data_IF_449096971172
#
_entry.id   IF_449096971172
#
_cell.length_a   1.000
_cell.length_b   1.000
_cell.length_c   1.000
_cell.angle_alpha   90.00
_cell.angle_beta   90.00
_cell.angle_gamma   90.00
#
_symmetry.space_group_name_H-M   'P 1'
#
loop_
_entity.id
_entity.type
_entity.pdbx_description
1 polymer ?
#
# COMPACT_ATOMS: atom_id res chain seq x y z
N UNK A 1 -8.62 8.96 7.17
CA UNK A 1 -7.53 8.42 6.42
C UNK A 1 -6.39 8.23 7.23
N UNK A 2 -5.52 8.30 8.38
CA UNK A 2 -4.82 7.92 9.00
C UNK A 2 -4.68 6.51 9.74
N UNK A 3 -5.93 6.24 10.12
CA UNK A 3 -6.41 5.13 10.56
C UNK A 3 -6.43 3.72 9.75
N UNK A 4 -6.52 4.17 8.43
CA UNK A 4 -6.49 3.12 7.10
C UNK A 4 -5.04 3.16 7.13
N UNK A 5 -3.86 3.83 7.73
CA UNK A 5 -2.43 2.82 7.21
C UNK A 5 -2.43 2.17 8.45
N UNK A 6 -2.88 2.27 9.45
CA UNK A 6 -2.27 0.98 10.41
C UNK A 6 -2.65 -0.42 9.89
N UNK A 7 -3.90 -0.48 8.94
CA UNK A 7 -4.74 -1.80 7.99
C UNK A 7 -3.25 -2.07 6.70
N UNK A 8 -3.08 -0.76 6.41
CA UNK A 8 -2.04 -0.76 4.96
C UNK A 8 -0.68 -1.56 5.46
N UNK A 9 -0.13 -0.92 6.49
CA UNK A 9 1.19 -1.40 7.02
C UNK A 9 1.27 -3.00 7.59
N UNK A 10 -0.16 -3.16 7.85
CA UNK A 10 -0.08 -4.93 8.33
C UNK A 10 -0.07 -5.52 7.71
N UNK A 11 -0.21 -5.75 6.10
CA UNK A 11 -0.12 -6.43 5.08
C UNK A 11 0.43 -5.95 3.85
N UNK A 12 -0.11 -6.59 2.43
CA UNK A 12 0.06 -6.03 0.93
C UNK A 12 1.24 -5.33 0.73
N UNK A 13 1.37 -3.37 1.32
CA UNK A 13 2.64 -2.77 0.62
C UNK A 13 3.17 -2.35 1.95
N UNK A 14 3.16 -2.82 3.17
CA UNK A 14 4.07 -2.51 4.12
C UNK A 14 5.20 -2.92 4.11
N UNK A 15 6.19 -1.82 4.81
CA UNK A 15 8.07 -2.09 4.49
C UNK A 15 8.05 -3.92 5.26
N UNK A 16 7.75 -3.94 6.06
CA UNK A 16 8.15 -5.41 6.67
C UNK A 16 7.41 -6.73 5.93
N UNK A 17 6.20 -6.94 5.97
CA UNK A 17 5.29 -7.50 5.01
C UNK A 17 5.96 -7.95 3.65
N UNK A 18 6.20 -6.62 2.93
CA UNK A 18 6.95 -6.86 1.43
C UNK A 18 8.63 -7.07 1.75
N UNK A 19 9.25 -6.98 2.82
CA UNK A 19 10.15 -7.75 2.74
C UNK A 19 10.53 -9.06 2.56
N UNK A 20 9.53 -9.62 3.78
CA UNK A 20 8.96 -11.45 3.83
C UNK A 20 8.51 -11.71 3.10
N UNK A 21 8.00 -11.05 1.77
CA UNK A 21 7.67 -11.56 0.67
C UNK A 21 8.77 -11.62 -0.40
N UNK A 22 9.79 -10.57 -0.26
CA UNK A 22 10.75 -10.51 -1.47
C UNK A 22 11.90 -11.79 -0.50
N UNK A 23 12.17 -11.85 0.17
CA UNK A 23 12.75 -13.01 1.16
C UNK A 23 13.35 -12.11 1.82
N UNK A 24 13.20 -12.04 3.11
CA UNK A 24 14.52 -11.32 4.29
C UNK A 24 15.53 -12.27 4.85
N UNK A 25 16.72 -11.47 4.51
CA UNK A 25 17.87 -12.40 5.10
C UNK A 25 17.94 -11.84 6.60
N UNK A 26 17.60 -12.87 7.82
CA UNK A 26 18.23 -12.20 8.86
C UNK A 26 19.46 -13.15 9.37
N UNK A 27 20.56 -12.52 9.10
CA UNK A 27 21.61 -13.63 9.48
C UNK A 27 22.13 -14.15 8.48
N UNK A 28 22.13 -15.49 8.63
CA UNK A 28 22.51 -16.57 7.64
C UNK A 28 20.73 -17.17 7.54
N UNK A 29 19.56 -16.76 7.98
CA UNK A 29 18.62 -17.39 7.79
C UNK A 29 17.67 -16.38 6.63
N UNK A 30 17.14 -16.61 5.63
CA UNK A 30 16.25 -16.24 4.75
C UNK A 30 14.85 -16.98 4.94
N UNK A 31 14.21 -15.83 5.36
CA UNK A 31 12.54 -15.72 5.71
C UNK A 31 12.19 -15.48 4.74
N UNK A 32 11.39 -15.82 4.26
CA UNK A 32 10.33 -15.81 3.38
C UNK A 32 8.56 -15.98 3.83
N UNK A 33 7.51 -15.32 3.85
CA UNK A 33 6.03 -15.57 4.28
C UNK A 33 5.17 -15.07 3.01
N UNK A 34 4.00 -15.81 2.69
CA UNK A 34 3.49 -15.46 1.60
C UNK A 34 2.64 -14.20 2.21
N UNK A 35 2.18 -13.52 1.42
CA UNK A 35 0.86 -11.94 1.63
C UNK A 35 0.07 -12.46 2.49
N UNK A 36 -0.19 -13.52 2.22
CA UNK A 36 -1.77 -14.37 2.93
C UNK A 36 -1.08 -14.56 4.56
N UNK A 37 0.19 -14.62 4.84
CA UNK A 37 -0.01 -15.04 5.91
C UNK A 37 0.03 -13.66 6.78
N UNK A 38 0.41 -12.58 6.18
CA UNK A 38 0.57 -11.32 7.02
C UNK A 38 -1.26 -10.66 6.77
N UNK A 39 -1.59 -10.50 5.93
CA UNK A 39 -2.70 -9.91 5.77
C UNK A 39 -4.09 -11.15 6.22
N UNK A 40 -4.37 -12.23 6.21
CA UNK A 40 -5.22 -13.10 6.98
C UNK A 40 -4.32 -13.41 7.82
N UNK A 41 -3.31 -12.65 9.03
CA UNK A 41 -3.08 -13.42 10.60
C UNK A 41 -4.32 -12.73 11.23
N UNK A 42 -4.71 -13.98 11.84
CA UNK A 42 -5.79 -13.72 13.61
C UNK A 42 -6.01 -12.11 13.89
N UNK A 43 -4.73 -11.72 14.68
CA UNK A 43 -4.63 -10.37 15.00
C UNK A 43 -4.37 -9.43 13.88
N UNK A 44 -4.37 -9.57 12.92
CA UNK A 44 -4.55 -8.54 11.19
C UNK A 44 -6.17 -8.39 11.10
N UNK A 45 -6.58 -9.35 11.23
CA UNK A 45 -8.26 -9.52 10.85
C UNK A 45 -8.96 -8.99 12.34
N UNK A 46 -8.29 -9.45 13.62
CA UNK A 46 -8.87 -8.32 14.73
C UNK A 46 -8.71 -7.09 14.46
N UNK A 47 -7.70 -6.29 14.29
CA UNK A 47 -6.93 -5.30 13.98
C UNK A 47 -8.25 -4.05 13.32
N UNK A 48 -8.10 -4.80 11.95
CA UNK A 48 -9.25 -4.24 10.74
C UNK A 48 -10.46 -4.28 11.33
N UNK A 49 -11.02 -5.51 11.59
CA UNK A 49 -12.27 -4.69 12.51
C UNK A 49 -12.22 -4.22 13.68
N UNK A 50 -11.88 -3.74 14.61
CA UNK A 50 -11.94 -3.14 15.51
C UNK A 50 -11.35 -1.46 15.38
N UNK A 51 -10.70 -1.64 13.65
CA UNK A 51 -11.15 -0.12 13.47
C UNK A 51 -12.18 0.13 12.58
N UNK A 52 -12.57 -0.65 11.66
CA UNK A 52 -13.58 -0.87 11.13
C UNK A 52 -15.05 -0.41 12.03
N UNK A 53 -14.52 -0.99 13.04
CA UNK A 53 -16.47 -0.39 13.62
C UNK A 53 -16.12 0.67 14.82
N UNK A 54 -15.31 0.90 15.17
CA UNK A 54 -14.44 2.09 15.90
C UNK A 54 -14.62 3.25 15.70
N UNK A 55 -14.11 3.37 14.32
CA UNK A 55 -13.92 4.53 13.67
C UNK A 55 -15.38 5.78 13.32
N UNK A 56 -16.14 4.55 12.64
CA UNK A 56 -17.26 5.24 12.54
C UNK A 56 -18.26 6.28 13.76
N UNK A 57 -18.42 4.93 15.27
CA UNK A 57 -18.54 6.02 16.24
C UNK A 57 -17.75 6.62 16.98
N UNK A 58 -16.82 6.60 16.31
CA UNK A 58 -15.90 7.77 16.62
C UNK A 58 -15.88 9.21 16.24
N UNK A 59 -15.85 9.10 15.22
CA UNK A 59 -16.19 9.91 14.00
C UNK A 59 -17.79 10.79 14.22
N UNK A 60 -18.96 9.58 14.77
CA UNK A 60 -20.22 10.41 14.88
C UNK A 60 -20.11 11.50 16.25
N UNK A 61 -19.17 10.37 17.81
CA UNK A 61 -19.12 11.04 18.55
C UNK A 61 -18.10 12.75 18.69
N UNK A 62 -17.34 12.55 17.98
CA UNK A 62 -16.71 13.91 17.67
C UNK A 62 -17.51 15.06 16.44
N UNK A 63 -18.41 14.37 15.74
CA UNK A 63 -18.98 15.19 14.40
C UNK A 63 -19.66 16.78 15.43
N UNK A 64 -19.26 18.12 15.25
CA UNK A 64 -19.87 18.71 15.64
C UNK A 64 -21.43 18.91 15.69
N UNK A 65 -22.13 19.85 16.29
CA UNK A 65 -22.79 20.09 16.28
C UNK A 65 -23.53 20.99 15.08
N UNK A 66 -24.73 21.31 14.30
CA UNK A 66 -25.08 21.73 13.15
C UNK A 66 -24.73 23.39 13.47
N UNK A 67 -24.50 23.84 14.17
CA UNK A 67 -24.32 25.54 14.55
C UNK A 67 -22.82 25.71 14.52
N UNK A 68 -21.65 24.20 14.76
CA UNK A 68 -20.21 24.48 14.42
C UNK A 68 -19.73 23.84 13.76
N UNK A 69 -20.48 23.17 12.75
CA UNK A 69 -19.87 22.94 11.59
C UNK A 69 -19.91 23.70 10.31
N UNK A 70 -18.57 23.85 10.08
CA UNK A 70 -17.98 24.10 9.13
C UNK A 70 -18.22 23.54 7.65
N UNK A 71 -18.89 24.09 7.05
CA UNK A 71 -19.61 23.16 5.70
C UNK A 71 -18.40 24.05 4.52
N UNK A 72 -17.64 23.45 3.66
CA UNK A 72 -17.06 23.88 2.75
C UNK A 72 -17.94 24.40 1.75
N UNK A 73 -17.75 25.92 1.24
CA UNK A 73 -18.17 26.08 0.36
C UNK A 73 -18.67 25.55 -0.95
N UNK A 74 -19.96 25.15 -1.62
CA UNK A 74 -20.22 24.65 -2.76
C UNK A 74 -19.52 24.90 -4.25
N UNK A 75 -19.04 26.24 -4.28
CA UNK A 75 -18.49 26.53 -5.41
C UNK A 75 -16.55 26.03 -5.40
N UNK A 76 -16.13 25.26 -4.33
CA UNK A 76 -14.94 24.97 -4.17
C UNK A 76 -14.89 23.44 -4.46
N UNK A 77 -16.22 22.92 -4.27
CA UNK A 77 -16.41 21.44 -4.91
C UNK A 77 -16.25 21.41 -6.43
N UNK A 78 -15.21 21.48 -7.15
CA UNK A 78 -15.11 21.57 -8.76
C UNK A 78 -15.43 19.48 -8.67
N UNK A 79 -16.69 19.44 -8.98
CA UNK A 79 -16.83 18.52 -9.99
C UNK A 79 -16.35 17.86 -11.56
N UNK A 80 -15.08 17.06 -11.54
CA UNK A 80 -14.49 17.10 -12.41
C UNK A 80 -15.26 16.61 -13.59
N UNK A 81 -15.77 17.47 -14.93
CA UNK A 81 -16.25 17.21 -15.89
C UNK A 81 -15.93 16.04 -16.48
N UNK A 82 -16.72 15.62 -17.10
CA UNK A 82 -16.66 14.45 -18.04
C UNK A 82 -15.98 14.61 -19.10
N UNK A 83 -14.60 14.25 -19.25
CA UNK A 83 -13.52 14.09 -20.98
C UNK A 83 -14.41 13.91 -21.47
N UNK A 84 -14.47 14.84 -22.41
CA UNK A 84 -15.48 14.58 -24.35
C UNK A 84 -14.37 14.10 -24.72
N UNK A 85 -14.30 12.94 -25.54
CA UNK A 85 -13.27 12.97 -26.26
C UNK A 85 -13.65 13.04 -27.71
N UNK A 86 -13.13 13.87 -28.48
CA UNK A 86 -13.22 14.12 -30.06
C UNK A 86 -12.35 12.99 -30.66
N UNK A 87 -13.67 12.26 -31.74
CA UNK A 87 -12.60 10.68 -32.20
C UNK A 87 -12.23 11.07 -33.67
N UNK A 88 -11.17 11.98 -34.21
CA UNK A 88 -11.17 12.10 -35.26
C UNK A 88 -9.59 11.30 -36.24
N UNK A 89 -8.97 10.69 -35.32
CA UNK A 89 -7.91 9.88 -35.74
C UNK A 89 -8.51 8.26 -35.83
N UNK A 90 -7.75 7.58 -37.07
CA UNK A 90 -7.99 5.89 -36.49
C UNK A 90 -7.06 5.27 -35.19
N UNK A 91 -5.92 6.25 -34.86
CA UNK A 91 -5.74 5.92 -33.28
C UNK A 91 -6.28 5.97 -32.56
N UNK A 92 -6.92 6.82 -32.60
CA UNK A 92 -8.15 7.33 -31.06
C UNK A 92 -9.42 6.47 -31.18
N UNK A 93 -9.97 6.07 -32.53
CA UNK A 93 -10.80 4.52 -33.01
C UNK A 93 -10.18 3.65 -31.95
N UNK A 94 -8.94 3.23 -32.07
CA UNK A 94 -8.31 1.92 -31.36
C UNK A 94 -8.32 2.25 -29.78
N UNK A 95 -8.18 3.57 -29.50
CA UNK A 95 -7.93 3.60 -27.81
C UNK A 95 -9.46 3.49 -27.82
N UNK A 96 -10.44 4.01 -27.97
CA UNK A 96 -11.66 3.88 -27.73
C UNK A 96 -12.30 2.61 -27.74
N UNK A 97 -11.84 1.55 -28.69
CA UNK A 97 -12.58 0.31 -29.34
C UNK A 97 -12.93 -0.40 -28.00
N UNK A 98 -14.20 -0.42 -27.88
CA UNK A 98 -14.93 -1.34 -27.22
C UNK A 98 -14.39 -3.05 -27.29
N UNK A 99 -13.96 -3.49 -28.26
CA UNK A 99 -13.36 -4.57 -28.57
C UNK A 99 -11.78 -4.85 -28.21
N UNK A 100 -11.32 -3.98 -28.26
CA UNK A 100 -9.43 -4.12 -27.88
C UNK A 100 -10.14 -3.63 -26.61
N UNK A 101 -10.68 -3.35 -25.77
CA UNK A 101 -11.22 -3.07 -24.09
C UNK A 101 -11.13 -4.33 -23.73
N UNK A 102 -12.27 -5.50 -24.68
CA UNK A 102 -12.86 -6.84 -23.50
C UNK A 102 -11.59 -7.66 -24.00
N UNK A 103 -10.92 -7.69 -25.19
CA UNK A 103 -9.68 -8.90 -25.56
C UNK A 103 -9.45 -8.52 -24.87
N UNK A 104 -8.54 -7.31 -23.90
CA UNK A 104 -7.38 -7.78 -22.84
C UNK A 104 -8.48 -7.55 -21.44
N UNK A 105 -9.62 -7.13 -21.33
CA UNK A 105 -9.89 -7.61 -20.13
C UNK A 105 -10.43 -8.98 -19.85
N UNK A 106 -10.82 -9.82 -21.15
CA UNK A 106 -10.64 -11.02 -21.29
C UNK A 106 -9.19 -12.38 -21.02
N UNK A 107 -8.13 -11.41 -21.41
CA UNK A 107 -7.04 -11.56 -21.26
C UNK A 107 -6.18 -12.10 -19.78
N UNK A 108 -6.31 -10.67 -19.05
CA UNK A 108 -6.45 -10.54 -17.95
C UNK A 108 -7.29 -11.63 -17.04
N UNK A 109 -8.16 -11.74 -17.03
CA UNK A 109 -9.34 -12.69 -16.43
C UNK A 109 -8.86 -14.12 -16.67
N UNK A 110 -8.46 -14.38 -17.72
CA UNK A 110 -8.20 -15.77 -17.97
C UNK A 110 -6.97 -16.01 -17.10
N UNK A 111 -6.03 -15.36 -17.29
CA UNK A 111 -4.57 -15.48 -16.40
C UNK A 111 -4.98 -15.78 -15.10
N UNK A 112 -5.91 -14.38 -15.07
CA UNK A 112 -5.77 -14.35 -12.86
C UNK A 112 -6.71 -15.91 -12.55
N UNK A 113 -7.61 -16.16 -13.56
CA UNK A 113 -8.04 -17.58 -13.19
C UNK A 113 -7.26 -18.78 -13.34
N UNK A 114 -6.50 -18.57 -14.56
CA UNK A 114 -5.18 -19.66 -14.74
C UNK A 114 -4.22 -19.94 -13.46
N UNK A 115 -3.87 -18.44 -13.16
CA UNK A 115 -2.62 -18.36 -11.87
C UNK A 115 -3.50 -19.10 -10.43
N UNK A 116 -4.63 -18.51 -10.19
CA UNK A 116 -5.23 -19.29 -8.84
C UNK A 116 -6.17 -20.53 -8.74
N UNK A 117 -5.98 -21.46 -10.11
CA UNK A 117 -6.17 -22.76 -10.63
C UNK A 117 -4.61 -23.34 -10.37
N UNK A 118 -4.15 -22.97 -10.67
CA UNK A 118 -2.25 -23.52 -11.18
C UNK A 118 -1.32 -23.30 -9.67
N UNK A 119 -1.88 -22.36 -8.59
CA UNK A 119 -0.92 -21.17 -7.89
C UNK A 119 -1.20 -21.93 -6.18
N UNK A 120 -2.77 -22.26 -6.64
CA UNK A 120 -3.98 -22.03 -5.40
C UNK A 120 -4.40 -20.68 -5.38
N UNK A 121 -4.76 -20.40 -3.67
CA UNK A 121 -4.76 -19.02 -3.27
C UNK A 121 -3.68 -18.45 -2.56
N UNK A 122 -2.95 -18.46 -3.48
CA UNK A 122 -1.56 -17.80 -3.00
C UNK A 122 -1.10 -16.35 -3.87
N UNK A 123 -1.88 -15.30 -2.70
CA UNK A 123 -1.65 -13.83 -3.05
C UNK A 123 -0.11 -13.35 -3.02
N UNK A 124 0.77 -12.82 -4.44
CA UNK A 124 1.57 -12.61 -4.68
C UNK A 124 1.77 -11.27 -4.73
N UNK A 125 2.25 -9.97 -4.73
CA UNK A 125 2.41 -9.01 -5.31
C UNK A 125 2.22 -8.75 -6.55
N UNK A 126 2.79 -9.19 -7.28
CA UNK A 126 2.46 -9.43 -8.72
C UNK A 126 1.02 -9.78 -9.31
N UNK A 127 0.41 -10.82 -8.54
CA UNK A 127 -1.35 -11.21 -9.22
C UNK A 127 -2.14 -10.13 -8.66
N UNK A 128 -1.54 -9.58 -7.43
CA UNK A 128 -2.60 -8.65 -6.22
C UNK A 128 -2.06 -6.77 -7.57
N UNK A 129 -1.15 -6.41 -8.17
CA UNK A 129 -1.29 -5.98 -9.29
C UNK A 129 -1.75 -5.81 -10.46
N UNK A 130 -1.75 -7.08 -10.64
CA UNK A 130 -2.52 -7.66 -12.33
C UNK A 130 -3.96 -7.43 -11.93
N UNK A 131 -4.42 -7.96 -10.73
CA UNK A 131 -6.01 -7.96 -10.40
C UNK A 131 -6.28 -6.17 -10.03
N UNK A 132 -5.58 -5.11 -9.74
CA UNK A 132 -5.72 -3.96 -9.77
C UNK A 132 -5.83 -3.35 -11.08
N UNK A 133 -5.16 -3.82 -11.82
CA UNK A 133 -4.93 -2.97 -13.45
C UNK A 133 -6.04 -3.88 -14.34
N UNK A 134 -6.24 -5.34 -13.76
CA UNK A 134 -7.62 -5.41 -14.61
C UNK A 134 -8.88 -4.72 -13.95
N UNK A 135 -9.04 -5.07 -12.79
CA UNK A 135 -10.20 -3.95 -12.27
C UNK A 135 -10.53 -2.78 -12.77
N UNK A 136 -9.12 -1.63 -12.89
CA UNK A 136 -9.18 -0.32 -13.49
C UNK A 136 -9.63 -0.63 -14.87
N UNK A 137 -8.99 -1.34 -15.57
CA UNK A 137 -9.46 -1.35 -17.04
C UNK A 137 -10.79 -1.92 -17.11
N UNK A 138 -11.44 -2.61 -16.45
CA UNK A 138 -12.81 -3.36 -16.57
C UNK A 138 -13.53 -1.36 -15.98
N UNK A 139 -13.63 -1.30 -15.18
CA UNK A 139 -13.98 -0.29 -14.68
C UNK A 139 -14.31 0.72 -15.29
N UNK A 140 -13.35 1.23 -15.74
CA UNK A 140 -13.18 2.64 -16.85
C UNK A 140 -13.93 2.01 -17.92
N UNK A 141 -14.37 0.85 -18.61
CA UNK A 141 -14.78 0.70 -19.61
C UNK A 141 -14.39 0.82 -21.02
N UNK A 142 -12.93 1.48 -20.69
CA UNK A 142 -12.50 2.65 -22.05
C UNK A 142 -10.90 2.38 -21.34
N UNK A 143 -10.19 2.21 -22.76
CA UNK A 143 -8.67 2.27 -22.76
C UNK A 143 -7.92 3.56 -22.42
N UNK A 144 -8.50 4.66 -22.69
CA UNK A 144 -8.23 6.17 -22.63
C UNK A 144 -8.33 6.43 -21.64
N UNK A 145 -9.72 6.29 -21.59
CA UNK A 145 -10.06 6.88 -19.96
C UNK A 145 -9.33 6.30 -18.76
N UNK A 146 -8.82 5.04 -18.99
CA UNK A 146 -8.19 4.08 -18.07
C UNK A 146 -6.57 5.07 -18.05
N UNK A 147 -6.11 5.04 -18.91
CA UNK A 147 -4.58 5.67 -19.54
C UNK A 147 -4.77 7.02 -18.35
N UNK A 148 -5.71 8.41 -18.96
CA UNK A 148 -5.85 9.22 -18.27
C UNK A 148 -5.91 9.14 -17.00
N UNK A 149 -6.97 8.54 -16.10
CA UNK A 149 -7.14 8.55 -14.42
C UNK A 149 -5.62 7.67 -14.22
N UNK A 150 -4.43 7.09 -15.15
CA UNK A 150 -3.27 6.27 -14.31
C UNK A 150 -2.72 7.74 -14.44
N UNK A 151 -2.59 8.41 -15.34
CA UNK A 151 -1.53 10.07 -15.67
C UNK A 151 -1.85 10.95 -14.46
N UNK A 152 -3.40 10.95 -13.95
CA UNK A 152 -3.78 11.73 -13.04
C UNK A 152 -2.87 10.96 -11.83
N UNK A 153 -3.69 9.68 -11.59
CA UNK A 153 -2.83 9.30 -10.01
C UNK A 153 -1.55 9.69 -10.12
N UNK A 154 -0.50 9.40 -11.17
CA UNK A 154 0.68 9.53 -11.49
C UNK A 154 1.08 10.47 -10.61
N UNK A 155 0.14 12.01 -11.34
CA UNK A 155 0.42 13.05 -10.85
C UNK A 155 0.50 13.25 -9.19
N UNK A 156 -0.68 12.59 -8.63
CA UNK A 156 -0.92 12.52 -7.30
C UNK A 156 0.05 12.06 -6.40
N UNK A 157 0.78 10.90 -7.15
CA UNK A 157 2.05 9.72 -6.83
C UNK A 157 3.46 10.38 -6.50
N UNK A 158 3.52 12.15 -7.52
CA UNK A 158 5.06 12.41 -7.98
C UNK A 158 5.57 12.82 -6.03
N UNK A 159 5.05 12.96 -5.51
CA UNK A 159 5.50 13.70 -4.17
C UNK A 159 6.47 12.20 -3.45
N UNK A 160 5.59 11.21 -3.34
CA UNK A 160 5.94 9.93 -2.53
C UNK A 160 7.07 9.55 -4.06
N UNK A 161 7.06 9.76 -4.91
CA UNK A 161 8.16 9.41 -5.54
C UNK A 161 9.31 9.99 -5.50
N UNK A 162 9.59 10.84 -5.24
CA UNK A 162 10.30 11.80 -4.88
C UNK A 162 10.59 11.75 -3.64
N UNK A 163 10.13 11.48 -2.82
CA UNK A 163 10.64 11.19 -1.06
C UNK A 163 10.89 9.94 -0.81
N UNK A 164 10.52 9.13 -1.41
CA UNK A 164 11.42 7.92 -1.27
C UNK A 164 12.35 7.73 -1.30
N UNK A 165 13.57 7.69 -2.76
CA UNK A 165 14.95 7.70 -2.94
C UNK A 165 15.72 8.40 -1.25
N UNK A 166 15.02 9.25 -0.79
CA UNK A 166 15.65 10.44 0.14
C UNK A 166 15.40 9.71 1.48
N UNK A 167 14.36 9.07 1.67
CA UNK A 167 14.12 7.89 2.96
C UNK A 167 14.82 6.90 2.76
N UNK A 168 14.79 6.02 1.55
CA UNK A 168 15.66 4.97 1.67
C UNK A 168 17.11 5.36 1.61
N UNK A 169 17.68 6.44 1.51
CA UNK A 169 19.22 6.78 1.39
C UNK A 169 19.32 7.14 3.37
N UNK A 170 18.54 7.97 3.87
CA UNK A 170 19.16 8.01 5.46
C UNK A 170 18.42 6.36 6.00
N UNK A 171 17.65 5.51 5.81
CA UNK A 171 17.64 4.32 6.30
C UNK A 171 18.85 3.06 5.59
N UNK A 172 19.60 3.90 4.77
CA UNK A 172 20.74 3.22 4.10
C UNK A 172 22.09 3.88 4.92
N UNK A 173 21.40 4.85 5.37
CA UNK A 173 23.12 5.57 6.35
C UNK A 173 22.73 4.62 7.79
N UNK A 174 21.78 4.71 8.16
CA UNK A 174 21.42 3.88 9.87
C UNK A 174 21.89 2.30 9.50
N UNK A 175 21.46 1.50 8.60
CA UNK A 175 21.36 0.14 8.44
C UNK A 175 23.56 -0.17 7.92
N UNK A 176 23.97 0.65 7.25
CA UNK A 176 25.29 0.52 6.66
C UNK A 176 26.42 0.23 8.13
N UNK A 177 26.82 -1.05 8.06
CA UNK A 177 27.74 -1.27 9.03
C UNK A 177 29.07 -0.83 8.41
N UNK A 178 30.01 -1.06 9.85
CA UNK A 178 31.44 -0.20 9.82
C UNK A 178 32.10 -1.59 9.55
N UNK A 179 33.31 -1.63 9.29
CA UNK A 179 34.45 -2.61 9.25
C UNK A 179 34.08 -3.93 10.42
N UNK A 180 33.80 -3.67 11.91
CA UNK A 180 33.47 -3.84 12.66
C UNK A 180 32.12 -5.07 12.92
N UNK A 181 31.16 -4.90 11.21
CA UNK A 181 29.93 -5.05 11.28
C UNK A 181 29.25 -4.40 12.36
N UNK A 182 29.38 -3.31 12.65
CA UNK A 182 28.47 -2.42 13.56
C UNK A 182 27.26 -1.37 13.33
N UNK A 183 26.61 -1.39 12.82
CA UNK A 183 25.12 -0.32 12.13
C UNK A 183 24.87 0.73 13.53
N UNK A 184 24.83 1.73 13.23
CA UNK A 184 23.89 2.58 14.02
C UNK A 184 22.64 2.12 14.68
N UNK A 185 21.75 1.64 13.89
CA UNK A 185 20.26 0.73 14.05
C UNK A 185 20.69 -0.42 14.77
N UNK A 186 21.46 -1.07 14.65
CA UNK A 186 22.25 -1.91 15.19
C UNK A 186 22.33 -1.48 17.20
N UNK A 187 23.11 -0.61 16.80
CA UNK A 187 23.73 -0.04 18.01
C UNK A 187 22.55 0.44 18.92
N UNK A 188 21.46 0.57 18.82
CA UNK A 188 20.23 1.25 19.10
C UNK A 188 19.68 -0.15 19.69
N UNK A 189 19.33 -0.62 18.61
CA UNK A 189 18.61 -2.30 18.95
C UNK A 189 19.33 -2.82 19.96
N UNK A 190 20.59 -3.09 20.31
CA UNK A 190 21.36 -3.76 20.88
C UNK A 190 21.07 -3.47 22.48
N UNK A 191 21.09 -1.73 22.74
CA UNK A 191 20.67 -0.93 23.81
C UNK A 191 19.13 -1.65 24.48
N UNK A 192 18.29 -1.60 23.66
CA UNK A 192 17.07 -2.10 24.15
C UNK A 192 16.83 -3.13 24.28
N UNK A 193 18.26 -4.37 23.84
CA UNK A 193 17.98 -5.68 24.13
C UNK A 193 18.50 -5.95 25.16
N UNK A 194 19.42 -5.58 25.95
CA UNK A 194 20.04 -6.03 26.92
C UNK A 194 19.73 -5.21 28.13
N UNK A 195 18.70 -4.53 28.06
CA UNK A 195 17.97 -3.77 29.05
C UNK A 195 16.48 -4.95 29.12
N UNK A 196 16.45 -5.32 28.46
CA UNK A 196 14.98 -6.25 27.91
C UNK A 196 15.34 -7.71 28.75
N UNK A 197 13.91 -8.12 28.96
CA UNK A 197 13.66 -9.35 29.35
C UNK A 197 12.06 -10.09 28.48
N UNK A 198 12.14 -11.37 28.91
CA UNK A 198 11.22 -11.83 28.52
C UNK A 198 9.63 -10.82 28.04
N UNK A 199 9.75 -10.39 29.58
CA UNK A 199 8.26 -9.90 29.58
C UNK A 199 8.11 -8.26 28.99
N UNK A 200 9.41 -7.62 28.99
CA UNK A 200 9.39 -5.82 28.76
C UNK A 200 10.30 -6.31 27.09
N UNK A 201 10.15 -7.29 26.42
CA UNK A 201 10.84 -7.10 25.36
C UNK A 201 10.24 -6.49 24.03
N UNK A 202 9.05 -6.77 24.06
CA UNK A 202 7.92 -6.47 23.12
C UNK A 202 7.69 -4.76 23.42
N UNK A 203 7.61 -4.46 24.46
CA UNK A 203 7.11 -2.91 24.64
C UNK A 203 8.70 -2.43 24.30
N UNK A 204 10.08 -2.98 24.73
CA UNK A 204 11.06 -2.41 24.57
C UNK A 204 11.94 -1.81 22.93
N UNK A 205 11.33 -3.36 22.10
CA UNK A 205 11.21 -3.49 20.45
C UNK A 205 10.23 -2.33 20.30
N UNK A 206 9.22 -1.83 20.37
CA UNK A 206 8.44 -1.13 20.07
C UNK A 206 8.70 0.79 20.16
N UNK A 207 9.34 0.74 21.30
CA UNK A 207 10.30 2.24 21.66
C UNK A 207 11.55 2.22 20.54
N UNK A 208 12.05 1.03 20.91
CA UNK A 208 13.26 1.22 19.84
C UNK A 208 12.58 1.32 17.97
N UNK A 209 12.11 0.38 17.86
CA UNK A 209 11.39 1.06 16.77
C UNK A 209 10.53 2.59 16.22
N UNK A 210 9.98 2.96 17.56
CA UNK A 210 9.15 3.93 17.71
C UNK A 210 10.68 5.35 17.23
N UNK A 211 11.90 4.74 18.01
CA UNK A 211 13.16 5.68 17.93
C UNK A 211 13.28 5.87 16.87
N UNK A 212 13.75 4.80 16.20
CA UNK A 212 14.42 4.20 14.94
C UNK A 212 13.77 5.29 13.78
N UNK A 213 12.29 5.01 13.51
CA UNK A 213 11.32 5.78 12.83
C UNK A 213 11.27 7.34 12.86
N UNK A 214 11.41 8.03 13.60
CA UNK A 214 11.61 9.52 14.00
C UNK A 214 12.78 9.82 13.10
N UNK A 215 14.07 9.22 12.77
CA UNK A 215 15.13 9.94 12.19
C UNK A 215 14.95 9.34 10.77
#
# INVERSE_FOLDING_TARGET
AYSGFVIWHAGLSGSIPLTLVTGAKFGEVTYQAAITETIFHPMNIIMCAVVLLAMPFINYAMHPDRERAVTIDPTLLVEDEDKTYEINTPAEKLEHSKILWGILCLAFLVYIIYYFVTNGFTLGLNIVNMIFMFLGILLHGDLRRYVDAVAEAAGSASGVLLQFPFYAGIMGMMVVQNEAGVSLAGVISQFFVNISNNVTFPMLSFLAAGIVNFF
#
